data_IF_011796009396
#
_entry.id   IF_011796009396
#
_cell.length_a   1.000
_cell.length_b   1.000
_cell.length_c   1.000
_cell.angle_alpha   90.00
_cell.angle_beta   90.00
_cell.angle_gamma   90.00
#
_symmetry.space_group_name_H-M   'P 1'
#
loop_
_entity.id
_entity.type
_entity.pdbx_description
1 polymer ?
#
# COMPACT_ATOMS: atom_id res chain seq x y z
N UNK A 1 -23.23 15.07 28.98
CA UNK A 1 -21.97 14.83 29.62
C UNK A 1 -20.61 14.00 30.02
N UNK A 2 -20.68 12.76 29.67
CA UNK A 2 -19.84 11.74 29.79
C UNK A 2 -19.01 10.87 28.76
N UNK A 3 -19.21 10.99 27.20
CA UNK A 3 -18.49 10.85 26.18
C UNK A 3 -17.18 11.61 26.05
N UNK A 4 -17.16 12.69 26.05
CA UNK A 4 -15.98 13.91 25.98
C UNK A 4 -14.78 13.82 27.18
N UNK A 5 -15.12 13.31 28.24
CA UNK A 5 -13.85 12.93 29.66
C UNK A 5 -13.50 11.64 29.35
N UNK A 6 -14.67 10.62 28.99
CA UNK A 6 -13.79 9.56 28.88
C UNK A 6 -13.26 9.00 27.22
N UNK A 7 -13.02 10.19 26.82
CA UNK A 7 -12.48 9.99 25.31
C UNK A 7 -11.28 10.65 25.93
N UNK A 8 -11.21 11.86 26.47
CA UNK A 8 -10.31 12.36 26.91
C UNK A 8 -9.23 11.86 28.04
N UNK A 9 -9.66 11.16 29.04
CA UNK A 9 -9.18 10.10 29.49
C UNK A 9 -8.57 9.24 29.23
N UNK A 10 -9.14 8.34 28.32
CA UNK A 10 -8.47 7.08 27.30
C UNK A 10 -7.39 8.01 26.54
N UNK A 11 -7.65 9.15 25.53
CA UNK A 11 -6.42 9.45 25.33
C UNK A 11 -5.22 10.55 25.72
N UNK A 12 -5.23 10.52 26.91
CA UNK A 12 -4.37 11.40 27.51
C UNK A 12 -4.01 9.75 28.60
N UNK A 13 -4.27 8.92 28.79
CA UNK A 13 -3.89 7.70 29.23
C UNK A 13 -2.90 7.05 27.87
N UNK A 14 -3.27 6.84 26.83
CA UNK A 14 -2.55 6.35 25.25
C UNK A 14 -1.32 7.16 25.22
N UNK A 15 -1.07 8.27 25.80
CA UNK A 15 -0.45 9.53 25.20
C UNK A 15 0.62 9.83 26.03
N UNK A 16 0.37 9.38 27.37
CA UNK A 16 1.08 9.23 28.65
C UNK A 16 2.76 8.73 28.51
N UNK A 17 2.94 8.28 27.41
CA UNK A 17 4.12 7.25 26.87
C UNK A 17 4.59 8.48 25.86
N UNK A 18 4.34 9.81 25.69
CA UNK A 18 4.94 10.86 24.94
C UNK A 18 4.93 11.99 25.42
N UNK A 19 5.49 12.82 26.42
CA UNK A 19 5.60 14.27 27.18
C UNK A 19 4.76 15.17 26.31
N UNK A 20 5.67 15.38 25.04
CA UNK A 20 4.80 16.26 24.29
C UNK A 20 3.65 16.39 23.69
N UNK A 21 3.22 15.52 23.25
CA UNK A 21 1.80 14.94 22.39
C UNK A 21 1.00 14.91 23.70
N UNK A 22 1.20 14.36 24.87
CA UNK A 22 0.46 14.40 26.06
C UNK A 22 -0.20 16.10 25.79
N UNK A 23 0.99 17.11 26.04
CA UNK A 23 1.34 18.40 26.56
C UNK A 23 0.06 19.05 25.24
N UNK A 24 0.27 18.67 24.54
CA UNK A 24 -0.32 19.56 23.09
C UNK A 24 -2.00 19.21 23.30
N UNK A 25 -2.24 17.48 23.22
CA UNK A 25 -3.60 16.84 23.80
C UNK A 25 -4.21 17.82 24.67
N UNK A 26 -3.82 18.25 25.57
CA UNK A 26 -4.30 18.84 26.79
C UNK A 26 -4.27 20.72 26.60
N UNK A 27 -3.35 21.00 25.84
CA UNK A 27 -3.41 22.71 25.41
C UNK A 27 -5.03 22.72 24.50
N UNK A 28 -5.36 21.48 23.26
CA UNK A 28 -5.31 21.67 22.26
C UNK A 28 -7.60 21.09 23.41
N UNK A 29 -7.69 20.76 24.13
CA UNK A 29 -8.79 20.66 25.22
C UNK A 29 -8.85 21.87 25.71
N UNK A 30 -7.98 22.59 26.54
CA UNK A 30 -8.07 23.80 27.03
C UNK A 30 -8.61 24.34 26.06
N UNK A 31 -8.16 24.75 25.06
CA UNK A 31 -8.48 25.73 23.77
C UNK A 31 -10.24 25.64 23.52
N UNK A 32 -10.75 24.79 23.55
CA UNK A 32 -12.23 23.65 23.01
C UNK A 32 -12.97 23.85 24.29
N UNK A 33 -12.78 23.93 25.76
CA UNK A 33 -12.86 24.43 27.03
C UNK A 33 -13.30 25.58 26.88
N UNK A 34 -12.18 26.14 26.76
CA UNK A 34 -12.45 28.39 26.72
C UNK A 34 -13.46 28.55 25.86
N UNK A 35 -13.49 28.34 24.73
CA UNK A 35 -14.79 28.18 23.51
C UNK A 35 -16.01 28.07 24.48
N UNK A 36 -15.65 26.64 24.63
CA UNK A 36 -17.37 26.44 25.54
C UNK A 36 -17.52 27.40 26.74
N UNK A 37 -17.14 28.33 27.21
CA UNK A 37 -17.11 29.27 28.16
C UNK A 37 -16.77 28.97 29.30
N UNK A 38 -16.64 27.57 29.38
CA UNK A 38 -15.90 26.64 30.80
C UNK A 38 -14.46 26.88 31.33
N UNK A 39 -14.12 27.46 32.39
CA UNK A 39 -12.71 28.15 32.82
C UNK A 39 -11.88 27.22 33.17
N UNK A 40 -11.11 27.03 32.18
CA UNK A 40 -9.55 26.82 31.69
C UNK A 40 -8.59 27.13 33.03
N UNK A 41 -7.56 26.35 32.80
CA UNK A 41 -5.85 26.82 33.88
C UNK A 41 -5.31 27.83 32.77
N UNK A 42 -4.40 28.49 33.05
CA UNK A 42 -3.50 29.83 32.95
C UNK A 42 -2.47 29.00 32.30
N UNK A 43 -1.85 29.11 30.95
CA UNK A 43 -0.95 28.73 30.30
C UNK A 43 0.11 29.13 31.50
N UNK A 44 0.54 29.88 32.25
CA UNK A 44 1.53 30.26 33.68
C UNK A 44 1.48 29.30 34.40
N UNK A 45 0.21 28.47 34.77
CA UNK A 45 -0.23 27.79 35.75
C UNK A 45 0.46 26.46 35.27
N UNK A 46 0.22 25.93 34.07
CA UNK A 46 0.45 25.02 33.35
C UNK A 46 1.95 24.68 33.33
N UNK A 47 2.42 25.83 33.00
CA UNK A 47 4.03 25.72 32.92
C UNK A 47 4.91 25.97 34.48
N UNK A 48 4.57 26.39 35.36
CA UNK A 48 4.58 25.93 36.82
C UNK A 48 4.43 24.77 37.26
N UNK A 49 3.69 23.96 36.96
CA UNK A 49 3.38 22.41 36.98
C UNK A 49 4.52 21.66 36.41
N UNK A 50 4.41 21.71 35.30
CA UNK A 50 5.64 21.41 34.26
C UNK A 50 7.28 21.28 35.15
N UNK A 51 7.53 22.69 35.00
CA UNK A 51 8.60 23.25 35.63
C UNK A 51 8.72 22.50 37.41
N UNK A 52 7.96 22.56 37.81
CA UNK A 52 8.18 21.59 39.41
C UNK A 52 8.16 20.23 39.16
N UNK A 53 7.52 19.99 38.40
CA UNK A 53 8.02 18.13 37.98
C UNK A 53 8.97 18.08 36.87
N UNK A 54 9.89 19.08 36.60
CA UNK A 54 11.08 19.20 35.72
C UNK A 54 10.86 18.44 35.08
N UNK A 55 10.01 18.28 33.99
CA UNK A 55 9.14 17.71 32.76
C UNK A 55 10.06 17.92 31.36
N UNK A 56 10.81 18.89 31.47
CA UNK A 56 11.67 19.36 30.65
C UNK A 56 11.16 20.20 29.32
N UNK A 57 9.79 20.94 29.25
CA UNK A 57 9.11 21.43 28.53
C UNK A 57 8.43 22.47 28.77
N UNK A 58 8.56 23.79 28.06
CA UNK A 58 8.02 25.17 28.38
C UNK A 58 6.70 25.32 27.41
N UNK A 59 5.56 25.82 27.81
CA UNK A 59 4.53 26.09 26.68
C UNK A 59 4.75 27.70 26.44
N UNK A 60 5.11 28.06 25.03
CA UNK A 60 5.11 29.51 24.52
C UNK A 60 4.36 29.74 23.20
N UNK A 61 2.59 29.59 23.64
CA UNK A 61 2.19 29.77 22.06
C UNK A 61 2.65 30.21 21.11
N UNK A 62 2.71 30.06 19.98
CA UNK A 62 1.89 28.93 19.56
C UNK A 62 3.18 27.74 19.58
N UNK A 63 4.10 27.82 20.34
CA UNK A 63 4.76 27.05 20.52
C UNK A 63 5.42 25.47 21.61
N UNK A 64 5.63 24.87 21.92
CA UNK A 64 6.49 24.37 22.67
C UNK A 64 8.19 23.53 23.20
N UNK A 65 8.20 24.48 23.65
CA UNK A 65 9.64 24.47 23.63
C UNK A 65 10.50 23.80 25.04
N UNK A 66 11.41 22.91 24.32
CA UNK A 66 11.99 21.52 25.02
C UNK A 66 13.16 22.61 25.74
N UNK A 67 13.31 22.61 26.72
CA UNK A 67 13.98 23.22 28.11
C UNK A 67 15.11 22.23 28.49
N UNK A 68 15.78 21.09 28.08
CA UNK A 68 16.88 20.12 27.78
C UNK A 68 17.27 19.99 26.68
N UNK A 69 18.66 19.38 26.65
CA UNK A 69 19.49 18.84 25.43
C UNK A 69 18.25 17.77 25.07
N UNK A 70 17.84 17.15 24.22
CA UNK A 70 16.94 15.91 24.20
C UNK A 70 17.99 15.66 23.62
N UNK A 71 17.98 14.02 24.22
CA UNK A 71 18.38 12.74 23.17
C UNK A 71 17.60 12.40 22.30
N UNK A 72 17.63 12.19 20.94
CA UNK A 72 16.76 11.78 20.42
C UNK A 72 16.33 10.51 20.54
N UNK A 73 15.18 10.04 21.40
CA UNK A 73 14.28 8.36 21.18
C UNK A 73 14.41 8.28 19.78
N UNK A 74 14.83 7.45 18.96
CA UNK A 74 14.49 7.10 17.91
C UNK A 74 13.68 6.49 17.60
N UNK A 75 12.50 7.52 16.90
CA UNK A 75 11.44 7.19 16.38
C UNK A 75 11.78 5.87 15.51
N UNK A 76 11.20 4.46 16.16
CA UNK A 76 10.96 3.20 15.00
C UNK A 76 10.23 4.21 13.96
N UNK A 77 11.44 4.48 12.28
CA UNK A 77 10.08 4.59 11.53
C UNK A 77 9.42 3.43 11.72
N UNK A 78 7.69 4.28 11.91
CA UNK A 78 6.97 3.61 11.05
C UNK A 78 7.46 2.08 9.70
N UNK A 79 7.28 1.12 9.97
CA UNK A 79 7.57 0.39 9.11
C UNK A 79 6.67 0.54 8.22
N UNK A 80 7.28 0.84 6.36
CA UNK A 80 6.15 1.10 5.96
C UNK A 80 4.66 -0.15 5.53
N UNK A 81 3.83 0.07 5.66
CA UNK A 81 2.61 -0.65 5.21
C UNK A 81 2.92 -1.57 4.58
N UNK A 82 2.46 -2.52 4.38
CA UNK A 82 2.22 -3.62 3.47
C UNK A 82 1.85 -3.10 2.09
N UNK A 83 0.51 -2.09 1.85
CA UNK A 83 0.23 -1.67 0.66
C UNK A 83 1.26 -0.33 0.12
N UNK A 84 2.00 0.23 0.92
CA UNK A 84 3.10 0.90 1.09
C UNK A 84 3.97 0.41 -0.40
N UNK A 85 4.45 -0.78 0.63
CA UNK A 85 5.36 -1.65 0.27
C UNK A 85 4.77 -2.49 -1.28
N UNK A 86 3.97 -3.03 -1.16
CA UNK A 86 2.89 -3.33 -2.76
C UNK A 86 3.36 -2.03 -3.68
N UNK A 87 2.68 -1.23 -3.53
CA UNK A 87 2.86 0.47 -3.97
C UNK A 87 4.12 0.53 -4.62
N UNK A 88 5.29 0.31 -3.95
CA UNK A 88 6.36 0.46 -3.83
C UNK A 88 7.40 -0.71 -5.18
N UNK A 89 6.70 -1.83 -4.94
CA UNK A 89 7.12 -3.00 -5.60
C UNK A 89 6.50 -2.38 -7.16
N UNK A 90 5.22 -2.54 -7.54
CA UNK A 90 4.57 -2.04 -8.55
C UNK A 90 5.27 -0.79 -9.32
N UNK A 91 5.94 0.23 -8.53
CA UNK A 91 6.57 1.50 -9.84
C UNK A 91 8.16 1.18 -9.81
N UNK A 92 8.51 0.47 -8.85
CA UNK A 92 10.18 0.04 -8.89
C UNK A 92 10.19 -0.97 -10.26
N UNK A 93 9.31 -1.98 -10.03
CA UNK A 93 9.17 -2.85 -10.90
C UNK A 93 8.62 -2.32 -12.49
N UNK A 94 8.20 -1.26 -12.85
CA UNK A 94 7.41 -0.19 -13.87
C UNK A 94 8.66 0.27 -14.64
N UNK A 95 9.21 0.98 -13.32
CA UNK A 95 10.97 1.68 -13.08
C UNK A 95 11.52 0.73 -14.54
N UNK A 96 12.00 -0.62 -13.56
CA UNK A 96 12.90 -1.28 -14.03
C UNK A 96 12.66 -1.89 -15.63
N UNK A 97 11.61 -1.99 -16.03
CA UNK A 97 11.42 -2.91 -16.97
C UNK A 97 11.78 -1.16 -18.41
N UNK A 98 11.17 0.08 -18.25
CA UNK A 98 11.18 0.99 -18.85
C UNK A 98 12.54 0.92 -19.16
N UNK A 99 13.61 1.18 -17.85
CA UNK A 99 15.18 1.90 -17.99
C UNK A 99 15.52 0.41 -18.93
N UNK A 100 15.37 -0.77 -18.64
CA UNK A 100 15.64 -2.01 -19.60
C UNK A 100 15.24 -1.96 -20.89
N UNK A 101 13.84 -1.42 -21.41
CA UNK A 101 13.94 -1.00 -22.80
C UNK A 101 14.61 0.14 -23.31
N UNK A 102 15.26 1.12 -22.31
CA UNK A 102 16.25 1.60 -23.32
C UNK A 102 17.53 1.48 -22.70
N UNK A 103 17.68 0.72 -22.28
CA UNK A 103 19.10 0.17 -22.51
C UNK A 103 19.10 -1.06 -23.22
N UNK A 104 18.07 -1.24 -23.94
CA UNK A 104 18.49 -2.81 -25.06
C UNK A 104 18.00 -3.68 -24.79
N UNK A 105 18.03 -3.94 -23.57
CA UNK A 105 17.79 -4.98 -22.65
C UNK A 105 16.01 -5.73 -22.73
N UNK A 106 15.51 -6.09 -23.70
CA UNK A 106 14.26 -5.65 -23.90
C UNK A 106 14.23 -7.40 -23.50
N UNK A 107 14.47 -8.50 -23.76
CA UNK A 107 14.24 -9.73 -22.59
C UNK A 107 13.68 -9.30 -21.23
N UNK A 108 15.24 -8.62 -20.72
CA UNK A 108 14.70 -8.63 -18.72
C UNK A 108 13.54 -7.62 -18.66
N UNK A 109 13.35 -6.42 -19.44
CA UNK A 109 12.22 -5.70 -19.21
C UNK A 109 10.58 -6.30 -19.46
N UNK A 110 11.01 -7.30 -20.38
CA UNK A 110 9.57 -8.37 -20.80
C UNK A 110 9.42 -9.39 -19.13
N UNK A 111 10.78 -9.86 -18.60
CA UNK A 111 10.88 -10.97 -17.63
C UNK A 111 10.04 -9.75 -16.75
N UNK A 112 10.63 -8.44 -15.88
CA UNK A 112 10.37 -7.76 -14.99
C UNK A 112 8.53 -7.56 -15.03
N UNK A 113 7.71 -7.13 -16.38
CA UNK A 113 6.32 -7.06 -16.56
C UNK A 113 5.87 -8.18 -16.21
N UNK A 114 6.36 -9.60 -16.67
CA UNK A 114 5.71 -10.76 -16.64
C UNK A 114 5.34 -10.94 -14.98
N UNK A 115 6.83 -10.75 -14.30
CA UNK A 115 6.93 -11.29 -12.57
C UNK A 115 6.00 -10.25 -12.29
N UNK A 116 5.36 -9.24 -12.61
CA UNK A 116 4.60 -8.18 -11.58
C UNK A 116 3.39 -8.60 -12.42
N UNK A 117 3.16 -9.10 -13.40
CA UNK A 117 1.78 -9.71 -13.87
C UNK A 117 1.58 -10.89 -12.73
N UNK A 118 2.23 -11.58 -12.61
CA UNK A 118 1.96 -12.91 -11.76
C UNK A 118 1.82 -12.76 -10.37
N UNK A 119 2.35 -11.65 -10.13
CA UNK A 119 2.54 -10.88 -9.04
C UNK A 119 1.40 -10.21 -8.29
N UNK A 120 0.53 -9.46 -9.28
CA UNK A 120 -0.54 -8.92 -9.09
C UNK A 120 -1.53 -9.99 -8.83
N UNK A 121 -1.81 -11.21 -10.37
CA UNK A 121 -2.20 -12.14 -10.03
C UNK A 121 -2.63 -12.78 -8.73
N UNK A 122 -1.82 -13.00 -8.04
CA UNK A 122 -1.98 -13.68 -6.75
C UNK A 122 -2.64 -13.01 -5.94
N UNK A 123 -2.74 -11.38 -5.88
CA UNK A 123 -3.52 -10.91 -4.87
C UNK A 123 -4.98 -11.71 -5.31
N UNK A 124 -5.26 -11.81 -6.12
CA UNK A 124 -6.76 -12.16 -6.51
C UNK A 124 -7.31 -13.45 -5.76
N UNK A 125 -6.10 -14.05 -5.12
CA UNK A 125 -6.79 -15.13 -4.15
C UNK A 125 -7.48 -15.32 -3.31
N UNK A 126 -8.09 -15.75 -2.32
CA UNK A 126 -9.30 -15.75 -1.51
C UNK A 126 -10.22 -14.82 -1.76
N UNK A 127 -10.33 -13.66 -3.04
CA UNK A 127 -11.92 -13.55 -2.82
C UNK A 127 -12.29 -13.42 -3.78
N UNK A 128 -13.86 -13.59 -3.76
CA UNK A 128 -15.41 -14.59 -4.38
C UNK A 128 -16.23 -14.37 -3.63
N UNK A 129 -17.70 -14.61 -4.04
CA UNK A 129 -18.73 -14.34 -3.16
C UNK A 129 -18.82 -16.49 -2.81
N UNK A 130 -20.00 -16.55 -2.29
CA UNK A 130 -20.28 -18.02 -1.71
C UNK A 130 -20.36 -19.22 -2.48
N UNK A 131 -20.07 -19.05 -3.51
CA UNK A 131 -20.34 -20.36 -4.77
C UNK A 131 -18.98 -20.23 -5.21
N UNK A 132 -17.87 -19.27 -5.64
CA UNK A 132 -17.07 -19.59 -6.20
C UNK A 132 -15.82 -18.59 -5.46
N UNK A 133 -14.90 -19.50 -4.63
CA UNK A 133 -13.48 -18.64 -4.26
C UNK A 133 -12.62 -18.64 -5.44
N UNK A 134 -11.28 -18.00 -5.52
CA UNK A 134 -10.05 -18.53 -6.29
C UNK A 134 -9.17 -18.84 -5.12
N UNK A 135 -8.94 -19.85 -5.35
CA UNK A 135 -8.07 -21.49 -4.58
C UNK A 135 -6.38 -21.32 -5.15
N UNK A 136 -6.31 -20.84 -6.71
CA UNK A 136 -5.32 -20.90 -7.46
C UNK A 136 -3.78 -20.39 -7.07
N UNK A 137 -3.26 -21.34 -6.69
CA UNK A 137 -1.45 -21.30 -7.09
C UNK A 137 -1.33 -20.60 -7.41
N UNK A 138 -0.86 -20.46 -8.68
CA UNK A 138 -0.46 -19.81 -9.61
C UNK A 138 -1.25 -18.96 -10.86
N UNK A 139 -0.35 -18.10 -11.60
CA UNK A 139 -1.07 -17.74 -12.24
C UNK A 139 -2.18 -18.09 -13.43
N UNK A 140 -2.07 -19.80 -14.02
CA UNK A 140 -3.14 -20.16 -15.13
C UNK A 140 -4.19 -20.77 -14.32
N UNK A 141 -4.04 -21.86 -12.88
CA UNK A 141 -5.06 -21.44 -11.84
C UNK A 141 -6.16 -20.15 -11.55
N UNK A 142 -4.91 -19.33 -11.11
CA UNK A 142 -5.77 -18.08 -10.79
C UNK A 142 -6.45 -17.28 -12.17
N UNK A 143 -6.21 -17.38 -13.15
CA UNK A 143 -7.34 -16.66 -14.29
C UNK A 143 -7.93 -17.64 -14.67
N UNK A 144 -7.91 -18.94 -14.81
CA UNK A 144 -8.98 -20.11 -15.07
C UNK A 144 -10.68 -19.57 -14.11
N UNK A 145 -10.33 -19.65 -12.62
CA UNK A 145 -11.14 -19.32 -11.80
C UNK A 145 -11.71 -17.59 -11.62
N UNK A 146 -10.60 -16.93 -12.28
CA UNK A 146 -11.38 -15.58 -12.75
C UNK A 146 -12.33 -15.68 -13.87
N UNK A 147 -11.85 -16.35 -15.09
CA UNK A 147 -12.72 -16.04 -16.00
C UNK A 147 -13.87 -16.72 -16.20
N UNK A 148 -14.08 -18.16 -14.83
CA UNK A 148 -15.41 -18.64 -14.81
C UNK A 148 -16.40 -17.82 -14.42
N UNK A 149 -15.90 -16.99 -13.66
CA UNK A 149 -16.80 -16.12 -12.77
C UNK A 149 -17.60 -14.63 -13.74
N UNK A 150 -16.59 -14.69 -14.69
CA UNK A 150 -16.76 -13.53 -15.47
C UNK A 150 -17.09 -13.74 -16.98
N UNK A 151 -17.94 -15.07 -16.98
CA UNK A 151 -18.40 -16.07 -18.13
C UNK A 151 -19.29 -15.11 -18.89
N UNK A 152 -19.04 -15.09 -20.07
CA UNK A 152 -19.87 -13.99 -21.02
C UNK A 152 -20.00 -12.86 -21.22
N UNK A 153 -19.10 -12.35 -19.94
CA UNK A 153 -18.15 -11.06 -20.40
C UNK A 153 -17.67 -10.21 -20.54
N UNK A 154 -17.32 -9.09 -20.80
CA UNK A 154 -15.73 -8.63 -21.97
C UNK A 154 -14.84 -9.40 -20.86
N UNK A 155 -14.46 -9.17 -19.54
CA UNK A 155 -13.70 -9.30 -19.02
C UNK A 155 -13.03 -11.03 -19.17
N UNK A 156 -14.04 -12.11 -19.90
CA UNK A 156 -13.56 -13.40 -20.02
C UNK A 156 -12.46 -13.28 -21.22
N UNK A 157 -13.19 -11.91 -21.85
CA UNK A 157 -12.05 -12.44 -23.25
C UNK A 157 -11.05 -11.53 -23.05
N UNK A 158 -10.37 -10.70 -22.13
CA UNK A 158 -9.58 -9.54 -21.58
C UNK A 158 -8.59 -10.98 -20.70
N UNK A 159 -9.18 -11.16 -19.83
CA UNK A 159 -8.33 -12.88 -19.61
C UNK A 159 -7.77 -13.90 -20.55
N UNK A 160 -8.45 -14.05 -21.24
CA UNK A 160 -8.16 -15.33 -22.29
C UNK A 160 -6.66 -14.43 -23.01
N UNK A 161 -7.21 -13.45 -23.70
CA UNK A 161 -5.83 -12.49 -24.51
C UNK A 161 -4.46 -12.49 -23.56
N UNK A 162 -4.48 -12.05 -22.26
CA UNK A 162 -3.61 -12.34 -20.97
C UNK A 162 -3.33 -13.19 -20.71
N UNK A 163 -4.07 -14.90 -20.57
CA UNK A 163 -3.52 -15.90 -20.95
C UNK A 163 -2.72 -16.40 -22.17
N UNK A 164 -2.88 -15.96 -23.38
CA UNK A 164 -2.48 -16.56 -24.50
C UNK A 164 -1.05 -15.75 -24.58
N UNK A 165 -0.56 -14.19 -23.77
CA UNK A 165 0.23 -13.46 -23.89
C UNK A 165 0.90 -14.09 -22.97
N UNK A 166 0.97 -14.22 -21.60
CA UNK A 166 1.69 -15.07 -20.93
C UNK A 166 1.75 -16.54 -21.27
N UNK A 167 0.87 -17.36 -22.29
CA UNK A 167 1.56 -19.09 -21.99
C UNK A 167 2.76 -18.39 -23.49
N UNK A 168 2.85 -17.93 -24.28
CA UNK A 168 3.47 -17.53 -25.46
C UNK A 168 4.86 -17.13 -24.63
N UNK A 169 5.23 -16.10 -23.75
CA UNK A 169 6.21 -15.07 -23.04
C UNK A 169 7.06 -16.78 -22.36
N UNK A 170 6.28 -17.00 -21.57
CA UNK A 170 7.01 -18.08 -20.18
C UNK A 170 7.48 -19.61 -20.83
N UNK A 171 6.67 -19.72 -22.15
CA UNK A 171 7.19 -20.80 -22.67
C UNK A 171 8.57 -21.11 -23.76
N UNK A 172 8.89 -21.88 -23.30
CA UNK A 172 10.53 -22.30 -23.72
C UNK A 172 10.78 -22.33 -25.14
N UNK A 173 9.52 -22.88 -25.72
CA UNK A 173 9.71 -22.81 -27.47
C UNK A 173 9.25 -21.70 -28.05
N UNK A 174 8.54 -20.44 -27.07
CA UNK A 174 7.54 -19.20 -27.38
C UNK A 174 8.93 -18.33 -26.94
N UNK A 175 8.53 -16.81 -25.92
CA UNK A 175 9.50 -16.31 -25.44
C UNK A 175 10.20 -16.49 -25.07
N UNK A 176 10.54 -17.40 -24.53
CA UNK A 176 11.69 -18.00 -23.49
C UNK A 176 11.90 -17.45 -22.35
N UNK A 177 11.05 -16.16 -21.81
CA UNK A 177 10.95 -15.38 -20.58
C UNK A 177 10.77 -16.09 -19.30
N UNK A 178 11.84 -16.64 -18.51
CA UNK A 178 11.49 -17.12 -17.08
C UNK A 178 12.26 -16.80 -16.11
N UNK A 179 11.92 -17.10 -14.90
CA UNK A 179 12.57 -16.67 -13.85
C UNK A 179 13.49 -17.62 -13.15
N UNK A 180 14.82 -17.29 -13.86
CA UNK A 180 15.94 -17.94 -13.21
C UNK A 180 16.10 -18.77 -14.44
N UNK A 181 17.75 -19.13 -14.56
CA UNK A 181 18.21 -19.92 -15.38
C UNK A 181 18.13 -19.75 -16.91
N UNK A 182 19.54 -19.72 -17.06
CA UNK A 182 19.96 -19.04 -18.56
C UNK A 182 19.77 -20.13 -19.39
N UNK A 183 18.50 -20.06 -20.17
CA UNK A 183 17.77 -21.26 -21.06
C UNK A 183 18.45 -20.56 -22.18
N UNK A 184 19.00 -21.97 -22.98
CA UNK A 184 19.14 -21.94 -24.12
C UNK A 184 18.39 -20.55 -25.34
N UNK A 185 19.30 -19.86 -26.15
CA UNK A 185 18.91 -18.19 -26.84
C UNK A 185 17.50 -19.34 -27.23
N UNK A 186 15.94 -18.92 -26.45
CA UNK A 186 14.97 -18.57 -26.77
C UNK A 186 14.52 -18.01 -28.32
N UNK A 187 14.21 -17.57 -28.65
CA UNK A 187 13.31 -16.44 -30.06
C UNK A 187 14.30 -15.22 -29.65
N UNK A 188 14.72 -15.10 -30.27
CA UNK A 188 15.80 -13.07 -30.08
C UNK A 188 14.53 -12.36 -30.45
N UNK A 189 14.21 -11.45 -28.81
CA UNK A 189 13.33 -11.16 -28.44
C UNK A 189 13.43 -9.31 -29.32
N UNK A 190 12.86 -9.03 -30.58
CA UNK A 190 13.37 -7.67 -30.98
C UNK A 190 12.99 -6.65 -29.94
N UNK A 191 13.84 -5.27 -30.16
CA UNK A 191 13.70 -3.95 -29.17
C UNK A 191 11.69 -3.67 -29.47
N UNK A 192 11.07 -3.52 -30.82
CA UNK A 192 9.98 -3.26 -31.24
C UNK A 192 9.01 -4.31 -30.47
N UNK A 193 9.35 -5.37 -30.58
CA UNK A 193 8.42 -6.84 -30.25
C UNK A 193 8.51 -6.77 -28.28
N UNK A 194 10.06 -6.39 -27.85
CA UNK A 194 9.73 -6.38 -26.28
C UNK A 194 9.03 -4.82 -25.89
N UNK A 195 8.88 -3.95 -26.53
CA UNK A 195 7.84 -2.43 -25.89
C UNK A 195 6.73 -2.92 -26.37
N UNK A 196 6.53 -3.44 -26.95
CA UNK A 196 5.45 -4.39 -27.79
C UNK A 196 4.38 -4.96 -26.12
N UNK A 197 5.25 -5.79 -25.90
CA UNK A 197 4.94 -6.97 -25.00
C UNK A 197 4.66 -6.46 -23.74
N UNK A 198 5.41 -5.39 -23.17
CA UNK A 198 5.61 -4.22 -22.06
C UNK A 198 4.56 -3.95 -22.24
N UNK A 199 4.36 -2.87 -23.32
CA UNK A 199 3.13 -2.16 -23.23
C UNK A 199 1.37 -2.96 -22.89
N UNK A 200 1.57 -4.29 -23.66
CA UNK A 200 0.75 -5.01 -23.35
C UNK A 200 0.34 -5.45 -22.03
N UNK A 201 1.36 -6.22 -21.87
CA UNK A 201 1.00 -6.50 -19.91
C UNK A 201 1.22 -5.30 -19.16
N UNK A 202 1.70 -4.08 -19.36
CA UNK A 202 0.80 -2.76 -18.96
C UNK A 202 -0.32 -2.54 -18.35
N UNK A 203 -0.43 -2.57 -19.61
CA UNK A 203 -2.34 -2.30 -19.97
C UNK A 203 -3.34 -3.55 -19.50
N UNK A 204 -2.82 -4.89 -19.47
CA UNK A 204 -3.31 -5.86 -18.30
C UNK A 204 -3.63 -5.17 -16.81
N UNK A 205 -1.82 -4.88 -16.22
CA UNK A 205 -1.76 -5.15 -14.92
C UNK A 205 -2.89 -3.77 -14.41
N UNK A 206 -2.98 -2.42 -15.02
CA UNK A 206 -3.67 -1.17 -15.06
C UNK A 206 -5.19 -2.53 -14.50
N UNK A 207 -5.70 -3.01 -15.80
CA UNK A 207 -6.86 -3.60 -15.54
C UNK A 207 -7.07 -4.75 -14.60
N UNK A 208 -6.41 -5.34 -14.21
CA UNK A 208 -5.90 -6.35 -12.71
C UNK A 208 -6.38 -5.06 -11.41
N UNK A 209 -5.36 -4.10 -11.35
CA UNK A 209 -5.45 -3.27 -10.91
C UNK A 209 -6.67 -2.90 -10.31
N UNK A 210 -7.45 -2.18 -10.94
CA UNK A 210 -8.76 -1.27 -11.20
C UNK A 210 -10.08 -2.55 -10.93
N UNK A 211 -9.62 -4.13 -11.64
CA UNK A 211 -10.61 -5.16 -11.17
C UNK A 211 -10.75 -5.38 -9.50
N UNK A 212 -9.15 -5.35 -9.20
CA UNK A 212 -9.14 -5.72 -7.70
C UNK A 212 -9.59 -4.42 -6.90
N UNK A 213 -9.93 -3.66 -7.16
CA UNK A 213 -10.18 -2.64 -6.45
C UNK A 213 -11.70 -2.39 -6.02
N UNK A 214 -12.37 -2.86 -7.55
CA UNK A 214 -13.64 -2.79 -7.44
C UNK A 214 -14.01 -3.82 -6.46
N UNK A 215 -13.74 -5.40 -6.43
CA UNK A 215 -13.79 -6.37 -5.43
C UNK A 215 -14.19 -5.83 -3.97
N UNK A 216 -12.54 -5.43 -3.90
CA UNK A 216 -12.48 -5.01 -2.49
C UNK A 216 -13.47 -4.11 -2.07
N UNK A 217 -13.69 -3.39 -2.61
CA UNK A 217 -14.62 -2.18 -2.07
C UNK A 217 -16.14 -2.80 -1.92
N UNK A 218 -16.73 -3.54 -3.02
CA UNK A 218 -17.86 -4.17 -2.93
C UNK A 218 -18.10 -5.03 -1.70
N UNK A 219 -16.29 -5.77 -1.45
CA UNK A 219 -16.55 -6.53 0.20
C UNK A 219 -16.92 -5.74 1.43
N UNK A 220 -15.77 -4.25 1.26
CA UNK A 220 -15.71 -3.36 2.53
C UNK A 220 -17.27 -2.89 2.78
N UNK A 221 -18.10 -2.72 1.62
CA UNK A 221 -19.24 -1.82 1.48
C UNK A 221 -20.30 -2.43 2.16
N UNK A 222 -20.13 -4.48 2.14
CA UNK A 222 -21.17 -5.37 2.71
C UNK A 222 -21.00 -6.10 3.76
N UNK A 223 -19.83 -5.38 4.59
CA UNK A 223 -19.60 -6.05 6.21
C UNK A 223 -20.00 -5.10 7.05
N UNK A 224 -20.65 -3.81 6.20
CA UNK A 224 -21.35 -2.64 7.37
C UNK A 224 -22.54 -2.55 7.13
N UNK A 225 -23.34 -3.29 6.43
CA UNK A 225 -24.87 -3.85 6.91
C UNK A 225 -24.98 -5.10 7.78
#
# INVERSE_FOLDING_TARGET
MSWAWTDLSNLMDDMAENAPLFIDAFCKCCESLDQAGLGVPAIEHINSILAKHDAGYEIQLPDLIATRAYTPITVPRLAPSLDELARKLIDDCLVESERLLDAGQGRRAVQEILFLLESITTAFRGMGEDTVTIQGKYFGPIISEMKRRERGKAQENILNWMTILHGYLSSPTGGGVRHGTDLKEGIAIQPHEARLYCNLARSYLTFLLEEHDQQSNRATSRRSL
#
